data_IF_543640861513
#
_entry.id   IF_543640861513
#
_cell.length_a   1.000
_cell.length_b   1.000
_cell.length_c   1.000
_cell.angle_alpha   90.00
_cell.angle_beta   90.00
_cell.angle_gamma   90.00
#
_symmetry.space_group_name_H-M   'P 1'
#
loop_
_entity.id
_entity.type
_entity.pdbx_description
1 polymer ?
#
# COMPACT_ATOMS: atom_id res chain seq x y z
N UNK A 1 4.99 28.31 2.44
CA UNK A 1 5.99 27.54 2.26
C UNK A 1 6.54 28.31 1.12
N UNK A 2 7.89 28.63 0.97
CA UNK A 2 8.88 29.48 0.09
C UNK A 2 9.41 27.96 -0.73
N UNK A 3 8.07 27.61 -1.42
CA UNK A 3 8.63 26.70 -2.62
C UNK A 3 10.19 27.14 -3.41
N UNK A 4 11.03 26.60 -3.28
CA UNK A 4 12.05 27.12 -4.02
C UNK A 4 12.01 27.79 -5.62
N UNK A 5 12.71 28.74 -6.08
CA UNK A 5 12.28 29.36 -7.12
C UNK A 5 12.01 28.29 -8.38
N UNK A 6 12.43 27.10 -8.16
CA UNK A 6 12.23 26.16 -9.43
C UNK A 6 10.90 25.10 -9.43
N UNK A 7 10.00 25.30 -8.17
CA UNK A 7 9.11 23.98 -7.87
C UNK A 7 7.63 24.55 -9.07
N UNK A 8 7.74 23.77 -9.80
CA UNK A 8 6.17 23.80 -10.20
C UNK A 8 5.42 23.23 -10.39
N UNK A 9 3.92 23.46 -9.44
CA UNK A 9 2.91 22.73 -8.80
C UNK A 9 1.98 22.87 -9.61
N UNK A 10 1.17 21.80 -9.62
CA UNK A 10 -0.48 21.42 -9.92
C UNK A 10 -1.26 21.06 -9.32
N UNK A 11 -2.19 22.05 -8.77
CA UNK A 11 -3.31 21.62 -7.73
C UNK A 11 -4.18 21.13 -8.42
N UNK A 12 -5.13 20.05 -7.79
CA UNK A 12 -5.78 19.16 -8.86
C UNK A 12 -7.18 19.25 -7.66
N UNK A 13 -8.76 18.93 -8.56
CA UNK A 13 -9.59 18.87 -7.54
C UNK A 13 -10.47 17.92 -8.69
N UNK A 14 -11.17 16.71 -8.05
CA UNK A 14 -12.09 15.90 -8.18
C UNK A 14 -13.72 16.41 -8.82
N UNK A 15 -14.04 17.88 -8.43
CA UNK A 15 -15.20 18.58 -9.06
C UNK A 15 -14.95 19.24 -9.74
N UNK A 16 -15.94 19.88 -10.80
CA UNK A 16 -15.73 21.31 -11.78
C UNK A 16 -15.46 22.20 -11.25
N UNK A 17 -15.23 22.92 -12.27
CA UNK A 17 -14.16 24.32 -10.96
C UNK A 17 -16.00 25.40 -10.39
N UNK A 18 -17.21 25.23 -11.77
CA UNK A 18 -18.53 25.19 -10.53
C UNK A 18 -18.69 24.92 -9.50
N UNK A 19 -18.02 23.44 -9.53
CA UNK A 19 -18.59 22.45 -8.43
C UNK A 19 -18.13 23.25 -7.04
N UNK A 20 -16.87 23.08 -7.33
CA UNK A 20 -15.82 24.15 -6.50
C UNK A 20 -16.06 25.31 -5.79
N UNK A 21 -16.24 25.86 -6.67
CA UNK A 21 -16.44 27.75 -6.15
C UNK A 21 -17.69 27.70 -5.71
N UNK A 22 -18.85 27.06 -5.93
CA UNK A 22 -20.25 27.03 -5.38
C UNK A 22 -20.06 26.30 -3.88
N UNK A 23 -19.07 24.88 -3.71
CA UNK A 23 -19.66 24.46 -2.44
C UNK A 23 -18.33 25.14 -1.44
N UNK A 24 -17.21 25.44 -1.76
CA UNK A 24 -16.07 25.89 -0.53
C UNK A 24 -16.23 27.39 -0.86
N UNK A 25 -16.47 28.02 0.19
CA UNK A 25 -16.46 29.13 0.17
C UNK A 25 -15.03 30.02 0.62
N UNK A 26 -14.42 30.96 0.11
CA UNK A 26 -13.09 31.50 -0.32
C UNK A 26 -12.37 30.06 -1.37
N UNK A 27 -12.41 29.27 -1.85
CA UNK A 27 -11.96 29.14 -2.47
C UNK A 27 -11.30 29.86 -4.07
N UNK A 28 -12.35 30.62 -4.83
CA UNK A 28 -12.17 30.99 -5.50
C UNK A 28 -10.72 32.38 -5.17
N UNK A 29 -11.00 32.67 -4.40
CA UNK A 29 -9.44 33.31 -4.09
C UNK A 29 -8.09 32.77 -3.50
N UNK A 30 -8.54 31.29 -3.08
CA UNK A 30 -7.50 30.35 -2.91
C UNK A 30 -7.34 30.00 -4.40
N UNK A 31 -7.75 30.03 -5.28
CA UNK A 31 -7.23 29.50 -6.95
C UNK A 31 -7.10 30.90 -7.10
N UNK A 32 -6.86 31.58 -7.11
CA UNK A 32 -6.41 33.23 -7.81
C UNK A 32 -5.00 33.42 -7.02
N UNK A 33 -5.03 32.84 -5.57
CA UNK A 33 -3.24 33.04 -4.78
C UNK A 33 -2.33 31.77 -5.79
N UNK A 34 -2.99 30.76 -5.66
CA UNK A 34 -2.11 29.81 -6.09
C UNK A 34 -2.09 30.20 -7.99
N UNK A 35 -2.87 30.66 -8.79
CA UNK A 35 -2.08 30.98 -9.83
C UNK A 35 -1.21 32.11 -9.94
N UNK A 36 -1.77 32.68 -8.63
CA UNK A 36 -0.54 34.03 -9.08
C UNK A 36 0.91 34.05 -8.67
N UNK A 37 1.09 32.62 -7.80
CA UNK A 37 1.76 32.31 -7.92
C UNK A 37 2.65 31.09 -8.44
N UNK A 38 1.78 31.27 -9.29
CA UNK A 38 2.92 30.43 -10.67
C UNK A 38 2.07 28.77 -10.59
N UNK A 39 1.51 28.22 -9.74
CA UNK A 39 0.90 26.90 -10.06
C UNK A 39 -0.35 26.65 -10.87
N UNK A 40 -0.28 25.70 -11.28
CA UNK A 40 -1.63 25.44 -12.35
C UNK A 40 -2.84 24.71 -11.52
N UNK A 41 -3.59 25.20 -11.75
CA UNK A 41 -4.95 24.72 -10.80
C UNK A 41 -6.20 23.72 -12.05
N UNK A 42 -5.86 22.62 -11.93
CA UNK A 42 -7.05 21.81 -12.43
C UNK A 42 -8.02 21.19 -11.94
N UNK A 43 -9.72 22.04 -12.57
CA UNK A 43 -10.74 20.84 -11.92
C UNK A 43 -11.32 19.94 -12.92
N UNK A 44 -12.28 19.47 -12.17
CA UNK A 44 -12.60 17.55 -12.64
C UNK A 44 -11.94 16.37 -13.11
N UNK A 45 -10.46 16.69 -11.94
CA UNK A 45 -9.74 15.61 -12.74
C UNK A 45 -9.80 14.49 -11.91
N UNK A 46 -10.21 13.23 -11.95
CA UNK A 46 -10.39 12.08 -11.12
C UNK A 46 -9.38 11.04 -11.12
N UNK A 47 -8.91 11.13 -9.69
CA UNK A 47 -7.84 10.43 -9.49
C UNK A 47 -7.15 9.09 -9.88
N UNK A 48 -8.79 8.19 -10.06
CA UNK A 48 -8.43 7.04 -10.55
C UNK A 48 -8.45 6.72 -12.12
N UNK A 49 -8.67 8.34 -13.03
CA UNK A 49 -8.99 7.86 -14.50
C UNK A 49 -7.68 9.38 -14.59
N UNK A 50 -6.68 9.37 -14.81
CA UNK A 50 -5.88 10.62 -14.44
C UNK A 50 -5.32 10.34 -16.42
N UNK A 51 -5.42 9.59 -16.81
CA UNK A 51 -4.87 9.31 -18.26
C UNK A 51 -6.07 10.17 -19.28
N UNK A 52 -7.42 10.31 -18.49
CA UNK A 52 -8.18 10.72 -19.77
C UNK A 52 -8.95 12.57 -18.86
N UNK A 53 -8.41 12.70 -17.52
CA UNK A 53 -9.17 13.77 -17.15
C UNK A 53 -7.76 14.46 -16.61
N UNK A 54 -6.58 14.23 -16.62
CA UNK A 54 -5.59 15.37 -16.17
C UNK A 54 -5.21 16.09 -17.68
N UNK A 55 -5.43 17.44 -17.27
CA UNK A 55 -5.23 18.15 -18.67
C UNK A 55 -3.89 18.12 -19.12
N UNK A 56 -3.85 18.07 -20.98
CA UNK A 56 -2.71 17.90 -21.37
C UNK A 56 -1.65 19.11 -20.74
N UNK A 57 -1.65 20.27 -20.52
CA UNK A 57 -1.20 21.42 -20.01
C UNK A 57 -0.69 21.32 -18.33
N UNK A 58 -1.28 20.00 -17.69
CA UNK A 58 -0.93 19.48 -16.39
C UNK A 58 -0.64 18.37 -16.03
N UNK A 59 -0.14 17.79 -17.35
CA UNK A 59 0.66 16.35 -17.42
C UNK A 59 1.77 16.29 -16.97
N UNK A 60 2.59 15.16 -16.79
CA UNK A 60 3.96 14.43 -15.86
C UNK A 60 5.00 14.54 -16.93
N UNK A 61 6.27 13.78 -16.57
CA UNK A 61 6.45 13.45 -15.71
C UNK A 61 6.47 14.37 -14.01
N UNK A 62 5.96 13.93 -13.20
CA UNK A 62 5.90 14.58 -11.56
C UNK A 62 6.94 13.85 -10.86
N UNK A 63 7.99 14.36 -10.54
CA UNK A 63 9.25 14.07 -9.30
C UNK A 63 7.84 13.64 -7.91
N UNK A 64 6.61 14.87 -7.35
CA UNK A 64 6.12 13.83 -6.56
C UNK A 64 4.38 14.22 -6.80
N UNK A 65 3.90 13.24 -6.61
CA UNK A 65 2.30 12.99 -6.38
C UNK A 65 1.83 12.90 -5.28
N UNK A 66 0.65 13.96 -4.80
CA UNK A 66 0.08 13.53 -3.47
C UNK A 66 -1.15 13.16 -3.61
N UNK A 67 -1.69 12.17 -2.78
CA UNK A 67 -2.99 11.94 -2.82
C UNK A 67 -3.44 12.37 -0.96
N UNK A 68 -3.44 13.48 -0.70
CA UNK A 68 -3.99 13.63 0.80
C UNK A 68 -5.35 13.27 1.71
N UNK A 69 -5.70 12.50 2.32
CA UNK A 69 -6.86 11.85 2.57
C UNK A 69 -7.67 11.25 2.10
N UNK A 70 -7.26 10.41 0.71
CA UNK A 70 -8.37 10.07 -0.12
C UNK A 70 -9.55 9.50 0.44
N UNK A 71 -10.88 9.72 -0.02
CA UNK A 71 -12.09 9.07 0.69
C UNK A 71 -12.75 8.61 -0.33
N UNK A 72 -13.65 7.46 -0.46
CA UNK A 72 -14.47 7.19 -1.59
C UNK A 72 -15.70 7.68 -1.08
N UNK A 73 -17.07 8.49 -2.04
CA UNK A 73 -17.56 8.72 -1.22
C UNK A 73 -18.69 7.77 -0.23
N UNK A 74 -19.10 6.34 -0.83
CA UNK A 74 -19.57 5.67 0.33
C UNK A 74 -19.08 5.06 1.33
N UNK A 75 -19.29 5.19 2.53
CA UNK A 75 -18.62 5.04 3.74
C UNK A 75 -19.07 3.73 3.94
N UNK A 76 -17.87 3.18 5.10
CA UNK A 76 -17.83 1.86 5.51
C UNK A 76 -17.45 1.10 4.82
N UNK A 77 -17.22 1.10 3.47
CA UNK A 77 -17.15 0.48 2.43
C UNK A 77 -15.68 0.05 1.84
N UNK A 78 -14.92 -0.93 2.46
CA UNK A 78 -13.68 -0.96 2.71
C UNK A 78 -13.06 -1.57 1.46
N UNK A 79 -13.99 -2.49 0.96
CA UNK A 79 -13.33 -2.70 -0.44
C UNK A 79 -13.51 -1.74 -1.49
N UNK A 80 -14.16 -0.57 -1.47
CA UNK A 80 -14.41 0.69 -2.01
C UNK A 80 -12.96 1.98 -1.65
N UNK A 81 -12.85 1.92 -0.81
CA UNK A 81 -11.38 2.37 -0.39
C UNK A 81 -9.94 1.48 -1.08
N UNK A 82 -9.94 0.28 -0.73
CA UNK A 82 -9.40 -0.24 -1.80
C UNK A 82 -9.39 0.07 -3.01
N UNK A 83 -10.59 -0.50 -3.84
CA UNK A 83 -10.59 -0.26 -5.25
C UNK A 83 -9.87 1.19 -5.78
N UNK A 84 -10.13 2.32 -5.00
CA UNK A 84 -9.77 3.97 -5.07
C UNK A 84 -8.40 3.78 -5.60
N UNK A 85 -8.14 3.22 -4.18
CA UNK A 85 -6.29 3.40 -4.13
C UNK A 85 -5.69 2.41 -4.82
N UNK A 86 -6.62 1.58 -5.56
CA UNK A 86 -5.41 0.92 -6.52
C UNK A 86 -5.85 1.54 -7.80
N UNK A 87 -6.68 1.95 -8.32
CA UNK A 87 -6.89 2.74 -9.08
C UNK A 87 -5.93 3.91 -9.30
N UNK A 88 -5.84 4.03 -8.34
CA UNK A 88 -5.25 5.74 -7.86
C UNK A 88 -3.74 5.20 -8.16
N UNK A 89 -3.21 4.44 -7.75
CA UNK A 89 -1.59 3.91 -7.73
C UNK A 89 -1.33 3.43 -9.61
N UNK A 90 -2.43 3.24 -9.88
CA UNK A 90 -2.03 2.37 -11.54
C UNK A 90 -2.09 3.13 -12.46
N UNK A 91 -2.94 4.63 -11.92
CA UNK A 91 -2.62 5.91 -13.04
C UNK A 91 -1.99 6.66 -12.94
N UNK A 92 -1.32 6.91 -11.68
CA UNK A 92 -0.40 7.98 -10.97
C UNK A 92 0.98 7.93 -11.53
N UNK A 93 0.89 6.11 -11.09
CA UNK A 93 2.20 5.90 -11.47
C UNK A 93 2.40 5.97 -13.30
N UNK A 94 1.77 6.00 -14.03
CA UNK A 94 2.43 6.50 -15.72
C UNK A 94 2.52 7.75 -16.04
N UNK A 95 2.17 8.95 -14.81
CA UNK A 95 2.59 10.52 -14.30
C UNK A 95 3.81 10.56 -13.35
N UNK A 96 4.38 9.24 -13.34
CA UNK A 96 5.43 9.69 -12.12
C UNK A 96 7.15 9.36 -12.78
N UNK A 97 7.49 10.45 -12.65
CA UNK A 97 8.65 10.11 -13.01
C UNK A 97 9.77 9.11 -12.49
N UNK A 98 10.96 8.68 -13.33
CA UNK A 98 11.62 7.33 -13.16
C UNK A 98 12.13 7.45 -11.58
N UNK A 99 12.31 8.64 -10.82
CA UNK A 99 12.98 8.68 -8.99
C UNK A 99 11.38 9.55 -8.79
N UNK A 100 10.50 9.40 -9.14
CA UNK A 100 9.48 10.13 -8.27
C UNK A 100 9.06 9.26 -7.53
N UNK A 101 8.87 9.94 -6.29
CA UNK A 101 7.84 9.37 -5.52
C UNK A 101 5.95 9.84 -4.99
N UNK A 102 5.23 9.07 -4.97
CA UNK A 102 4.00 8.91 -4.74
C UNK A 102 3.80 8.99 -3.01
N UNK A 103 2.87 9.97 -2.39
CA UNK A 103 3.09 10.47 -1.28
C UNK A 103 1.14 10.12 -0.87
N UNK A 104 1.12 9.30 -0.07
CA UNK A 104 -0.44 9.09 0.48
C UNK A 104 -0.46 8.87 2.14
N UNK A 105 -1.27 9.94 2.44
CA UNK A 105 -1.81 10.33 3.85
C UNK A 105 -3.03 9.64 4.03
N UNK A 106 -3.18 8.94 5.37
CA UNK A 106 -4.25 8.56 5.76
C UNK A 106 -4.15 8.49 7.10
N UNK A 107 -5.25 8.24 7.99
CA UNK A 107 -5.91 8.75 9.27
C UNK A 107 -5.36 7.13 9.91
N UNK A 108 -5.58 7.41 11.42
CA UNK A 108 -4.70 6.32 11.81
C UNK A 108 -5.24 5.29 11.73
N UNK A 109 -4.57 3.80 11.67
CA UNK A 109 -5.64 2.95 11.62
C UNK A 109 -5.94 2.47 10.20
N UNK A 110 -5.65 3.23 9.05
CA UNK A 110 -6.60 3.12 7.86
C UNK A 110 -5.27 2.41 6.94
N UNK A 111 -4.25 2.59 7.14
CA UNK A 111 -2.98 1.96 6.02
C UNK A 111 -2.85 0.26 6.15
N UNK A 112 -2.95 -0.01 7.38
CA UNK A 112 -2.57 -1.80 7.69
C UNK A 112 -1.38 -2.02 7.83
N UNK A 113 -0.18 -0.88 7.72
CA UNK A 113 1.00 -0.77 7.66
C UNK A 113 1.62 -1.74 8.77
N UNK A 114 3.15 -1.93 8.97
CA UNK A 114 3.45 -2.30 9.91
C UNK A 114 3.95 -0.83 10.85
N UNK A 115 3.51 0.19 10.30
CA UNK A 115 4.26 1.51 10.84
C UNK A 115 3.14 2.16 11.89
N UNK A 116 2.18 1.65 11.88
CA UNK A 116 0.42 1.74 12.75
C UNK A 116 0.82 1.16 13.98
N UNK A 117 0.62 2.28 14.91
CA UNK A 117 0.43 1.70 16.01
C UNK A 117 -0.92 1.37 16.53
N UNK A 118 -1.77 0.97 15.91
CA UNK A 118 -3.01 0.74 16.31
C UNK A 118 -3.28 -0.22 15.69
N UNK A 119 -3.26 -1.68 16.23
CA UNK A 119 -3.29 -3.13 15.63
C UNK A 119 -5.06 -3.54 15.47
N UNK A 120 -5.08 -3.62 13.93
CA UNK A 120 -6.19 -3.66 13.13
C UNK A 120 -6.00 -5.04 12.23
N UNK A 121 -6.99 -6.16 12.12
CA UNK A 121 -6.43 -7.19 11.67
C UNK A 121 -6.27 -6.73 10.12
N UNK A 122 -5.61 -6.96 9.09
CA UNK A 122 -5.19 -6.38 8.09
C UNK A 122 -6.46 -6.38 6.95
N UNK A 123 -7.72 -7.73 7.23
CA UNK A 123 -8.48 -7.30 6.36
C UNK A 123 -9.75 -6.26 6.74
N UNK A 124 -9.63 -5.49 8.15
CA UNK A 124 -10.24 -4.64 8.68
C UNK A 124 -9.08 -3.74 8.11
N UNK A 125 -8.20 -2.80 7.14
CA UNK A 125 -7.69 -1.84 6.70
C UNK A 125 -7.70 -1.49 5.12
N UNK A 126 -6.89 -0.58 4.73
CA UNK A 126 -7.05 0.19 3.46
C UNK A 126 -6.09 -0.95 2.15
N UNK A 127 -5.11 -1.38 3.18
CA UNK A 127 -4.00 -2.53 2.54
C UNK A 127 -3.35 -1.43 1.52
N UNK A 128 -2.84 -0.28 2.04
CA UNK A 128 -2.39 0.53 1.34
C UNK A 128 -0.96 -0.03 0.56
N UNK A 129 -0.26 -0.50 1.25
CA UNK A 129 1.26 -1.56 0.12
C UNK A 129 0.75 -2.14 -1.05
N UNK A 130 -0.23 -3.36 -0.37
CA UNK A 130 -0.88 -4.43 -1.58
C UNK A 130 -1.30 -3.90 -2.54
N UNK A 131 -1.89 -2.09 -2.58
CA UNK A 131 -2.76 -1.50 -3.50
C UNK A 131 -1.77 -0.75 -4.50
N UNK A 132 -0.21 -0.45 -3.69
CA UNK A 132 0.35 0.44 -4.53
C UNK A 132 1.88 -0.94 -5.27
N UNK A 133 1.99 -2.15 -4.58
CA UNK A 133 2.65 -3.27 -5.31
C UNK A 133 1.64 -3.99 -6.56
N UNK A 134 0.59 -3.84 -6.35
CA UNK A 134 -0.31 -4.00 -8.01
C UNK A 134 0.15 -3.42 -9.11
N UNK A 135 0.97 -1.79 -8.84
CA UNK A 135 1.36 -0.84 -9.76
C UNK A 135 2.76 -0.75 -9.89
N UNK A 136 3.41 -1.90 -8.87
CA UNK A 136 4.84 -1.89 -9.21
C UNK A 136 5.55 -1.03 -8.43
N UNK A 137 4.70 -0.45 -7.25
CA UNK A 137 5.60 0.60 -6.23
C UNK A 137 5.91 -0.24 -4.97
N UNK A 138 6.92 0.13 -4.46
CA UNK A 138 7.46 -0.27 -2.86
C UNK A 138 7.22 1.09 -1.93
N UNK A 139 6.90 0.40 -0.56
CA UNK A 139 7.18 1.56 0.45
C UNK A 139 8.31 1.86 0.73
N UNK A 140 9.03 2.81 0.39
CA UNK A 140 9.79 3.45 1.16
C UNK A 140 10.50 4.38 2.22
N UNK A 141 9.10 4.61 2.58
CA UNK A 141 8.97 4.90 4.40
C UNK A 141 7.92 5.88 4.26
N UNK A 142 7.73 5.30 5.82
CA UNK A 142 6.29 6.09 6.63
C UNK A 142 6.77 7.20 7.81
N UNK A 143 6.14 8.28 7.44
CA UNK A 143 6.26 9.23 8.35
C UNK A 143 4.68 10.19 9.16
N UNK A 144 5.14 10.51 10.14
CA UNK A 144 3.84 11.26 10.32
C UNK A 144 3.60 12.30 9.65
N UNK A 145 2.13 12.22 9.41
CA UNK A 145 1.42 13.70 8.16
C UNK A 145 1.68 14.79 8.90
N UNK A 146 2.18 15.92 8.29
CA UNK A 146 2.16 17.25 9.25
C UNK A 146 1.07 17.75 9.56
N UNK A 147 0.21 17.52 10.07
CA UNK A 147 -1.29 17.88 10.14
C UNK A 147 -1.29 19.23 10.62
N UNK A 148 -0.25 19.27 11.99
CA UNK A 148 0.07 20.69 12.77
C UNK A 148 0.67 22.30 11.50
N UNK A 149 1.81 21.56 11.09
CA UNK A 149 2.34 22.93 10.34
C UNK A 149 1.08 23.33 8.70
N UNK A 150 0.98 21.65 8.72
CA UNK A 150 -0.13 22.71 7.21
C UNK A 150 -1.21 23.34 7.76
N UNK A 151 -1.59 22.79 8.73
CA UNK A 151 -2.53 23.68 9.92
C UNK A 151 -2.35 25.19 10.25
N UNK A 152 -0.75 25.28 10.45
CA UNK A 152 -0.48 26.61 10.55
C UNK A 152 -0.23 27.52 9.04
N UNK A 153 -0.38 26.97 8.30
CA UNK A 153 -0.12 27.37 6.87
C UNK A 153 -1.44 27.66 6.46
N UNK A 154 -2.45 27.77 7.38
CA UNK A 154 -3.87 27.58 6.23
C UNK A 154 -4.97 26.50 5.97
N UNK A 155 -4.01 25.01 6.05
CA UNK A 155 -5.15 24.37 5.70
C UNK A 155 -5.79 23.57 6.41
N UNK A 156 -7.10 23.68 6.16
CA UNK A 156 -8.33 22.89 6.95
C UNK A 156 -9.07 21.69 6.29
N UNK A 157 -9.76 21.10 7.28
CA UNK A 157 -9.89 19.67 6.88
C UNK A 157 -11.13 20.11 6.59
N UNK A 158 -12.01 19.38 5.60
CA UNK A 158 -13.35 19.28 5.20
C UNK A 158 -13.58 17.81 5.20
N UNK A 159 -14.69 17.54 6.44
CA UNK A 159 -14.63 16.03 6.01
C UNK A 159 -16.21 15.83 5.60
N UNK A 160 -17.30 15.49 6.48
CA UNK A 160 -18.39 14.95 5.91
C UNK A 160 -19.15 16.04 5.76
N UNK A 161 -19.93 16.35 4.92
CA UNK A 161 -20.87 17.25 4.70
C UNK A 161 -22.39 16.78 4.67
N UNK A 162 -23.08 16.54 6.04
CA UNK A 162 -24.22 16.23 5.96
C UNK A 162 -25.68 16.81 5.28
N UNK A 163 -26.58 16.85 5.33
CA UNK A 163 -27.68 17.30 5.01
C UNK A 163 -28.09 17.50 6.11
N UNK A 164 -28.67 18.38 7.21
CA UNK A 164 -28.92 18.63 8.32
C UNK A 164 -30.10 17.20 8.59
N UNK A 165 -30.02 17.53 9.81
CA UNK A 165 -31.17 16.38 10.54
C UNK A 165 -33.10 16.50 9.66
N UNK A 166 -33.25 15.47 9.29
CA UNK A 166 -35.09 15.59 8.89
C UNK A 166 -35.59 16.49 10.33
N UNK A 167 -36.15 17.86 9.55
CA UNK A 167 -36.86 18.45 11.24
C UNK A 167 -36.51 20.08 11.01
N UNK A 168 -34.82 20.38 10.41
CA UNK A 168 -35.11 21.57 10.20
C UNK A 168 -35.04 22.33 9.20
N UNK A 169 -35.80 23.01 8.36
CA UNK A 169 -35.99 23.84 6.89
C UNK A 169 -34.79 24.79 6.63
N UNK A 170 -33.66 24.77 7.53
CA UNK A 170 -32.63 25.51 6.95
C UNK A 170 -31.66 23.64 6.72
N UNK A 171 -31.29 23.88 5.09
CA UNK A 171 -30.42 23.46 4.49
C UNK A 171 -28.76 23.63 5.40
N UNK A 172 -28.16 23.13 6.44
CA UNK A 172 -27.64 23.55 7.60
C UNK A 172 -26.94 22.53 6.84
N UNK A 173 -25.60 22.41 5.96
CA UNK A 173 -24.24 22.03 5.64
C UNK A 173 -23.05 22.11 7.01
N UNK A 174 -23.28 21.07 7.74
CA UNK A 174 -22.18 21.05 8.54
C UNK A 174 -20.68 20.49 7.98
N UNK A 175 -19.97 21.17 8.33
CA UNK A 175 -18.69 20.40 8.17
C UNK A 175 -18.08 19.37 9.23
N UNK A 176 -18.30 17.83 9.19
CA UNK A 176 -17.39 17.21 9.92
C UNK A 176 -16.44 17.20 9.58
N UNK A 177 -15.57 17.83 10.31
CA UNK A 177 -13.88 17.36 9.98
C UNK A 177 -13.71 15.58 10.34
N UNK A 178 -12.67 14.95 9.96
CA UNK A 178 -12.31 13.94 10.31
C UNK A 178 -11.02 13.98 11.10
N UNK A 179 -10.68 12.53 11.85
CA UNK A 179 -9.68 12.83 13.10
C UNK A 179 -7.97 12.46 12.08
N UNK A 180 -7.52 13.42 11.73
CA UNK A 180 -6.06 13.20 11.05
C UNK A 180 -5.42 13.16 12.33
N UNK A 181 -5.78 12.67 13.64
CA UNK A 181 -4.50 13.18 14.93
C UNK A 181 -3.89 11.23 14.59
N UNK A 182 -2.30 11.32 14.57
CA UNK A 182 -1.96 9.95 14.11
C UNK A 182 -1.95 9.89 12.75
N UNK A 183 -2.19 10.45 12.05
CA UNK A 183 -2.35 10.09 10.60
C UNK A 183 -0.93 9.85 10.13
N UNK A 184 -0.44 9.04 8.93
CA UNK A 184 0.45 8.81 8.33
C UNK A 184 0.66 8.98 7.01
N UNK A 185 1.66 9.35 6.62
CA UNK A 185 2.02 9.77 5.42
C UNK A 185 2.70 8.40 4.65
N UNK A 186 2.56 7.77 3.85
CA UNK A 186 3.26 6.65 3.20
C UNK A 186 3.57 7.22 1.54
N UNK A 187 5.09 6.60 1.68
CA UNK A 187 5.93 7.22 0.63
C UNK A 187 6.40 6.51 -0.31
N UNK A 188 6.12 6.04 -1.83
CA UNK A 188 6.07 5.21 -2.17
C UNK A 188 7.20 5.58 -3.59
N UNK A 189 7.43 4.67 -4.34
CA UNK A 189 8.24 4.86 -5.06
C UNK A 189 8.39 3.27 -6.43
N UNK A 190 9.08 3.95 -7.89
CA UNK A 190 9.33 2.59 -8.32
C UNK A 190 9.72 1.40 -7.93
N UNK A 191 9.73 0.15 -7.96
CA UNK A 191 10.73 -0.92 -7.47
C UNK A 191 11.77 -0.88 -7.91
N UNK A 192 11.68 -0.30 -9.82
CA UNK A 192 13.25 0.00 -10.54
C UNK A 192 14.26 1.53 -10.19
N UNK A 193 13.65 1.80 -9.41
CA UNK A 193 14.42 2.98 -8.18
C UNK A 193 15.76 2.53 -7.69
N UNK A 194 15.99 1.37 -7.58
CA UNK A 194 17.05 0.81 -6.61
C UNK A 194 16.28 0.75 -4.60
N UNK A 195 15.65 1.46 -4.52
CA UNK A 195 15.07 1.25 -2.95
C UNK A 195 14.79 0.08 -2.55
N UNK A 196 14.68 -0.18 -0.82
CA UNK A 196 14.37 -0.89 -0.44
C UNK A 196 13.49 -0.59 0.54
N UNK A 197 12.43 -1.30 0.61
CA UNK A 197 11.59 -1.10 0.94
C UNK A 197 11.29 -1.24 2.85
N UNK A 198 10.64 -0.11 3.56
CA UNK A 198 10.73 0.34 4.99
C UNK A 198 9.96 -0.86 5.63
N UNK A 199 9.25 -1.15 5.14
CA UNK A 199 8.16 -2.51 5.86
C UNK A 199 8.02 -3.53 4.35
N UNK A 200 8.56 -4.28 4.10
CA UNK A 200 8.54 -5.68 2.86
C UNK A 200 7.36 -6.18 3.50
N UNK A 201 6.84 -6.34 2.28
CA UNK A 201 5.63 -7.25 2.67
C UNK A 201 6.10 -8.70 2.08
N UNK A 202 5.38 -9.79 3.73
CA UNK A 202 6.07 -11.01 3.10
C UNK A 202 5.18 -11.79 2.92
N UNK A 203 5.45 -12.69 2.06
CA UNK A 203 4.26 -14.06 1.77
C UNK A 203 4.94 -15.14 1.57
N UNK A 204 3.56 -16.28 1.72
CA UNK A 204 3.74 -17.35 2.10
C UNK A 204 2.65 -18.23 1.31
N UNK A 205 3.58 -19.50 1.42
CA UNK A 205 2.34 -20.66 0.74
C UNK A 205 2.97 -22.04 0.76
N UNK A 206 2.09 -22.91 1.82
CA UNK A 206 2.30 -24.17 1.21
C UNK A 206 2.08 -25.01 0.40
N UNK A 207 2.65 -25.77 -0.20
CA UNK A 207 2.84 -26.94 -1.21
C UNK A 207 3.40 -28.28 -0.77
N UNK A 208 2.11 -28.93 -1.02
CA UNK A 208 1.84 -30.29 -1.08
C UNK A 208 1.42 -31.12 -2.38
N UNK A 209 2.77 -32.06 -2.38
CA UNK A 209 3.01 -32.86 -3.85
C UNK A 209 3.24 -34.15 -4.00
N UNK A 210 3.36 -35.13 -4.53
CA UNK A 210 3.82 -36.29 -4.48
C UNK A 210 5.09 -36.24 -5.51
N UNK A 211 5.78 -37.06 -4.81
CA UNK A 211 7.24 -37.42 -5.56
C UNK A 211 7.22 -38.23 -6.58
N UNK A 212 7.47 -38.56 -7.59
CA UNK A 212 8.48 -38.94 -8.47
C UNK A 212 9.59 -39.70 -8.50
N UNK A 213 9.49 -40.64 -8.88
CA UNK A 213 11.02 -41.49 -8.70
C UNK A 213 12.47 -40.18 -9.40
N UNK A 214 11.84 -39.78 -10.65
CA UNK A 214 12.89 -38.90 -10.88
C UNK A 214 12.74 -37.26 -10.36
N UNK A 215 12.33 -37.19 -8.65
CA UNK A 215 12.53 -36.09 -8.31
C UNK A 215 13.42 -35.60 -7.48
N UNK A 216 14.22 -34.56 -7.60
CA UNK A 216 15.00 -33.72 -6.99
C UNK A 216 15.09 -32.85 -6.38
N UNK A 217 15.36 -32.09 -5.12
CA UNK A 217 15.35 -31.57 -4.50
C UNK A 217 15.56 -30.03 -4.93
N UNK A 218 17.15 -30.14 -5.99
CA UNK A 218 17.41 -29.15 -6.49
C UNK A 218 16.86 -28.90 -7.25
N UNK A 219 16.07 -29.73 -8.54
CA UNK A 219 15.42 -29.21 -9.32
C UNK A 219 13.87 -28.44 -9.01
N UNK A 220 13.09 -28.97 -8.25
CA UNK A 220 12.21 -28.00 -6.86
C UNK A 220 12.74 -26.85 -6.72
N UNK A 221 14.07 -26.31 -6.02
CA UNK A 221 14.55 -25.42 -5.72
C UNK A 221 14.79 -24.31 -6.90
N UNK A 222 15.15 -24.75 -8.08
CA UNK A 222 15.70 -24.16 -9.36
C UNK A 222 14.01 -23.61 -9.57
N UNK A 223 13.19 -24.63 -10.13
CA UNK A 223 11.58 -24.18 -10.76
C UNK A 223 11.13 -23.07 -9.73
N UNK A 224 11.27 -23.64 -8.37
CA UNK A 224 10.34 -22.05 -7.56
C UNK A 224 11.24 -21.00 -7.40
N UNK A 225 12.55 -20.75 -7.58
CA UNK A 225 13.56 -19.95 -7.58
C UNK A 225 13.37 -19.01 -9.26
N UNK A 226 13.55 -19.83 -10.23
CA UNK A 226 13.23 -19.42 -11.35
C UNK A 226 11.66 -18.68 -11.55
N UNK A 227 10.44 -19.63 -11.21
CA UNK A 227 9.20 -19.20 -11.08
C UNK A 227 8.86 -17.32 -10.38
N UNK A 228 9.83 -17.11 -9.36
CA UNK A 228 9.96 -16.09 -8.42
C UNK A 228 10.62 -14.85 -9.11
N UNK A 229 11.41 -14.85 -9.94
CA UNK A 229 12.50 -14.35 -10.95
C UNK A 229 13.12 -13.62 -10.14
N UNK A 230 14.05 -12.41 -10.80
CA UNK A 230 15.02 -11.90 -10.60
C UNK A 230 14.62 -11.21 -9.57
N UNK A 231 15.46 -11.16 -8.90
CA UNK A 231 15.29 -9.85 -7.35
C UNK A 231 14.28 -10.09 -6.21
N UNK A 232 13.76 -11.64 -6.65
CA UNK A 232 13.06 -12.47 -5.13
C UNK A 232 13.64 -13.70 -4.92
N UNK A 233 14.11 -13.60 -3.23
CA UNK A 233 14.89 -14.95 -3.08
C UNK A 233 13.98 -15.83 -2.45
N UNK A 234 13.27 -16.75 -2.50
CA UNK A 234 12.21 -17.83 -1.94
C UNK A 234 13.06 -18.47 -0.54
N UNK A 235 12.74 -18.39 0.40
CA UNK A 235 13.10 -19.53 1.19
C UNK A 235 11.66 -20.39 1.28
N UNK A 236 12.50 -21.51 1.24
CA UNK A 236 12.01 -22.96 1.18
C UNK A 236 12.38 -23.83 2.62
N UNK A 237 11.17 -24.21 3.00
CA UNK A 237 11.21 -24.59 4.38
C UNK A 237 10.35 -26.10 4.22
N UNK A 238 11.09 -27.18 4.34
CA UNK A 238 10.42 -29.14 4.07
C UNK A 238 9.93 -28.85 5.56
N UNK A 239 8.44 -29.21 5.56
CA UNK A 239 7.45 -29.07 6.99
C UNK A 239 7.19 -30.85 6.86
N UNK A 240 7.26 -31.15 5.64
CA UNK A 240 6.27 -33.05 5.97
C UNK A 240 6.85 -33.67 4.86
N UNK A 241 6.93 -35.37 5.14
CA UNK A 241 7.37 -35.92 4.64
C UNK A 241 6.38 -37.30 4.75
N UNK A 242 6.08 -37.64 4.22
CA UNK A 242 4.73 -38.79 3.79
C UNK A 242 4.73 -39.47 2.79
N UNK A 243 5.40 -40.93 3.52
CA UNK A 243 5.00 -42.05 2.22
C UNK A 243 3.23 -42.81 2.83
N UNK A 244 2.38 -43.23 1.47
CA UNK A 244 1.66 -44.11 1.41
C UNK A 244 1.86 -44.85 1.91
N UNK A 245 0.45 -46.23 2.29
CA UNK A 245 0.59 -47.50 2.66
C UNK A 245 1.21 -48.33 0.68
N UNK A 246 0.46 -47.85 -0.31
CA UNK A 246 0.89 -47.83 -1.70
C UNK A 246 2.65 -47.79 -2.21
N UNK A 247 3.50 -47.09 -1.03
CA UNK A 247 4.52 -46.81 -1.16
C UNK A 247 4.81 -45.25 -1.90
N UNK A 248 3.95 -44.78 -1.93
CA UNK A 248 4.07 -43.06 -2.91
C UNK A 248 4.43 -42.13 -1.99
N UNK A 249 5.58 -41.86 -2.23
CA UNK A 249 5.93 -40.26 -1.24
C UNK A 249 5.58 -39.13 -1.52
N UNK A 250 5.14 -38.50 -1.17
CA UNK A 250 4.74 -36.93 -1.02
C UNK A 250 6.00 -36.05 0.05
N UNK A 251 6.13 -34.79 -0.47
CA UNK A 251 6.44 -33.59 0.49
C UNK A 251 5.24 -32.82 0.74
N UNK A 252 5.63 -31.88 1.71
CA UNK A 252 5.30 -30.56 1.86
C UNK A 252 6.29 -29.64 2.27
N UNK A 253 6.29 -28.59 1.84
CA UNK A 253 6.79 -27.31 1.91
C UNK A 253 6.06 -25.99 1.74
N UNK A 254 6.95 -25.05 2.65
CA UNK A 254 6.15 -23.44 2.85
C UNK A 254 7.43 -23.04 2.03
N UNK A 255 6.88 -22.19 0.80
CA UNK A 255 7.76 -20.67 0.19
C UNK A 255 6.76 -19.60 0.57
N UNK A 256 8.74 -19.16 0.98
CA UNK A 256 7.96 -17.66 2.00
C UNK A 256 8.78 -16.16 1.05
N UNK A 257 8.42 -15.48 0.54
CA UNK A 257 9.37 -14.31 -0.03
C UNK A 257 9.23 -12.87 0.94
N UNK A 258 10.53 -12.23 0.86
CA UNK A 258 10.35 -11.20 0.97
C UNK A 258 10.62 -9.91 0.22
N UNK A 259 9.23 -9.25 -0.38
CA UNK A 259 8.81 -8.26 -0.99
C UNK A 259 10.13 -7.14 -0.99
N UNK A 260 11.16 -7.18 -0.42
CA UNK A 260 12.45 -5.77 0.07
C UNK A 260 12.44 -4.92 -1.29
N UNK A 261 12.89 -5.62 -2.60
CA UNK A 261 13.23 -4.74 -3.57
C UNK A 261 12.29 -5.16 -4.64
N UNK A 262 11.16 -5.66 -4.32
CA UNK A 262 10.26 -6.00 -5.75
C UNK A 262 8.65 -5.40 -5.12
N UNK A 263 8.19 -5.22 -5.71
CA UNK A 263 6.59 -4.63 -5.42
C UNK A 263 5.80 -6.26 -5.89
N UNK A 264 5.51 -7.11 -4.83
CA UNK A 264 4.55 -8.33 -4.70
C UNK A 264 3.61 -7.67 -4.01
N UNK A 265 2.68 -7.53 -5.01
CA UNK A 265 1.14 -7.56 -4.46
C UNK A 265 0.24 -9.02 -3.93
N UNK A 266 -0.52 -9.20 -3.38
CA UNK A 266 -1.25 -10.29 -3.36
C UNK A 266 -1.55 -10.97 -4.58
N UNK A 267 -2.26 -10.47 -5.28
CA UNK A 267 -2.81 -11.25 -6.63
C UNK A 267 -1.47 -11.37 -7.27
N UNK A 268 -0.59 -10.43 -7.05
CA UNK A 268 0.82 -11.33 -8.29
C UNK A 268 1.07 -12.39 -7.46
N UNK A 269 1.58 -12.48 -6.08
CA UNK A 269 2.01 -13.17 -5.32
C UNK A 269 1.05 -14.77 -6.19
N UNK A 270 -0.42 -14.54 -5.81
CA UNK A 270 -0.68 -16.14 -6.28
C UNK A 270 -0.87 -16.31 -7.96
N UNK A 271 -0.19 -15.01 -8.57
CA UNK A 271 -0.13 -15.76 -9.98
C UNK A 271 1.69 -16.67 -9.80
N UNK A 272 2.68 -16.00 -9.14
CA UNK A 272 3.50 -16.77 -8.94
C UNK A 272 3.38 -18.14 -8.58
N UNK A 273 2.34 -18.16 -7.38
CA UNK A 273 2.14 -19.75 -6.84
C UNK A 273 1.47 -20.71 -7.69
N UNK A 274 0.76 -19.83 -8.54
CA UNK A 274 0.31 -21.27 -9.76
C UNK A 274 1.17 -21.23 -11.13
N UNK A 275 1.87 -20.42 -10.97
CA UNK A 275 3.13 -20.71 -12.21
C UNK A 275 3.53 -21.45 -11.55
N UNK A 276 3.94 -21.48 -10.21
CA UNK A 276 5.32 -22.31 -9.15
C UNK A 276 4.27 -24.40 -9.58
N UNK A 277 3.47 -24.31 -9.75
CA UNK A 277 2.60 -25.24 -9.48
C UNK A 277 2.37 -26.05 -10.95
N UNK A 278 1.86 -24.99 -11.88
CA UNK A 278 2.05 -25.33 -13.25
C UNK A 278 3.46 -26.04 -13.77
N UNK A 279 4.53 -25.69 -13.17
CA UNK A 279 6.07 -25.94 -13.32
C UNK A 279 6.05 -27.17 -12.55
N UNK A 280 5.64 -27.44 -11.20
CA UNK A 280 6.22 -28.81 -10.58
C UNK A 280 5.95 -29.94 -12.02
N UNK A 281 5.26 -30.49 -13.06
CA UNK A 281 4.87 -31.66 -13.31
C UNK A 281 6.18 -31.71 -14.09
N UNK A 282 7.36 -30.55 -14.53
CA UNK A 282 8.18 -31.01 -15.18
C UNK A 282 9.36 -31.62 -14.38
N UNK A 283 9.30 -31.30 -13.18
CA UNK A 283 10.40 -31.56 -12.39
C UNK A 283 10.12 -32.72 -11.64
N UNK A 284 9.10 -33.81 -11.94
CA UNK A 284 9.17 -35.03 -11.35
C UNK A 284 8.00 -34.90 -9.87
N UNK A 285 7.44 -33.84 -9.99
CA UNK A 285 6.55 -33.58 -8.86
C UNK A 285 4.87 -33.70 -9.67
N UNK A 286 3.81 -34.48 -8.80
CA UNK A 286 2.47 -34.00 -8.95
C UNK A 286 1.88 -33.82 -7.97
N UNK A 287 0.57 -32.91 -8.11
CA UNK A 287 -0.24 -32.27 -7.41
C UNK A 287 -1.16 -33.65 -6.49
N UNK A 288 -0.84 -32.85 -4.97
CA UNK A 288 -1.63 -33.94 -4.31
C UNK A 288 -3.02 -33.19 -4.34
N UNK A 289 -4.49 -33.94 -4.63
CA UNK A 289 -5.72 -33.54 -5.02
C UNK A 289 -6.44 -33.65 -3.63
N UNK A 290 -6.47 -32.27 -2.95
CA UNK A 290 -7.09 -32.07 -1.43
C UNK A 290 -6.85 -30.77 -0.46
N UNK A 291 -5.10 -30.53 -1.28
CA UNK A 291 -4.47 -29.38 -0.44
C UNK A 291 -4.99 -28.13 -0.92
N UNK A 292 -5.61 -27.38 -0.71
CA UNK A 292 -6.04 -26.33 -0.58
C UNK A 292 -5.07 -25.12 0.36
N UNK A 293 -4.35 -25.02 0.34
CA UNK A 293 -3.40 -23.87 0.86
C UNK A 293 -4.04 -23.31 2.10
N UNK A 294 -3.75 -23.24 3.43
CA UNK A 294 -4.05 -22.23 3.97
C UNK A 294 -3.75 -21.00 3.91
N UNK A 295 -3.95 -20.35 3.71
CA UNK A 295 -3.64 -18.96 3.91
C UNK A 295 -3.44 -18.39 5.17
N UNK A 296 -2.77 -19.00 6.28
CA UNK A 296 -2.41 -18.79 7.68
C UNK A 296 -1.23 -17.53 7.40
N UNK A 297 -2.32 -15.98 7.53
CA UNK A 297 -1.32 -14.64 7.30
C UNK A 297 -0.46 -14.38 8.44
N UNK A 298 0.68 -15.07 8.24
CA UNK A 298 1.46 -15.48 9.57
C UNK A 298 2.75 -13.95 9.31
N UNK A 299 2.17 -13.14 10.53
CA UNK A 299 2.73 -12.03 11.27
C UNK A 299 3.97 -12.76 11.42
N UNK A 300 5.09 -12.00 11.21
CA UNK A 300 6.26 -12.31 11.97
C UNK A 300 6.53 -11.94 13.14
N UNK A 301 6.72 -13.47 14.13
CA UNK A 301 6.62 -13.48 15.90
C UNK A 301 8.25 -12.57 15.82
N UNK A 302 8.05 -10.99 16.47
CA UNK A 302 9.16 -11.12 16.97
C UNK A 302 10.12 -11.98 17.54
N UNK A 303 11.32 -12.23 17.57
CA UNK A 303 12.64 -12.71 18.38
C UNK A 303 12.87 -11.85 19.57
N UNK A 304 12.29 -12.19 20.72
CA UNK A 304 12.52 -11.54 22.02
C UNK A 304 13.99 -10.99 22.00
N UNK A 305 14.02 -10.18 22.19
CA UNK A 305 15.44 -9.37 22.58
C UNK A 305 15.49 -10.05 24.26
N UNK A 306 17.11 -10.15 24.25
CA UNK A 306 16.54 -10.67 26.00
C UNK A 306 16.75 -9.60 26.67
N UNK A 307 16.26 -9.37 27.63
CA UNK A 307 16.38 -8.28 29.07
C UNK A 307 17.52 -8.41 29.44
N UNK A 308 18.20 -6.39 28.96
CA UNK A 308 18.97 -6.29 29.54
C UNK A 308 18.86 -6.31 31.48
N UNK A 309 19.53 -7.34 31.70
CA UNK A 309 19.41 -7.21 33.47
C UNK A 309 19.19 -5.53 34.40
N UNK A 310 18.39 -5.10 35.09
CA UNK A 310 18.92 -4.25 36.08
C UNK A 310 19.46 -5.09 37.47
N UNK A 311 20.62 -4.55 37.57
CA UNK A 311 21.35 -4.95 38.89
C UNK A 311 21.82 -3.46 39.49
N UNK A 312 21.30 -2.34 40.58
CA UNK A 312 21.89 -2.40 41.91
C UNK A 312 22.67 -1.38 41.71
N UNK A 313 22.35 -0.31 42.70
CA UNK A 313 23.03 1.10 43.00
C UNK A 313 22.35 2.15 43.88
N UNK A 314 21.50 1.35 44.71
CA UNK A 314 21.39 2.20 46.33
C UNK A 314 22.23 2.69 47.26
N UNK A 315 22.01 4.00 47.42
CA UNK A 315 22.92 4.19 48.40
C UNK A 315 23.51 5.84 48.47
N UNK A 316 22.75 7.07 48.84
CA UNK A 316 22.27 7.46 50.61
C UNK A 316 22.26 8.48 50.63
N UNK A 317 21.43 8.46 52.13
CA UNK A 317 20.94 9.67 53.00
C UNK A 317 22.21 10.99 52.78
N UNK A 318 22.16 12.50 52.45
CA UNK A 318 21.70 13.35 53.73
C UNK A 318 21.51 14.77 52.91
#
# INVERSE_FOLDING_TARGET
ANLGSGCRITATTFETEADHSSRFVGSAAAVAGLRAAGARVAHGVDATELAGTLPNYAQGPFDRIIFQFPQHPERRKINKHRELLRLFFTNAVEQLGAHGEILVSLCKGQGGTAAEAAEKRGKDTWQVQDAAAEAGLILRSVQPCPVAPLAALGYERTGFRGQGLRGSNAEVYQDKAFNSDGSLTHIFCRESSGAVAAFPLHWSHDISFWTLEAFREEDFHHVVTEACGVGVEPVLTLLDQYVSPEGRRARTYRIAVCADKRAISRSSWQRLCESMRQRMAAVGAAPRQGGEGRHEEEQPRREERPASEASCGGEGRS
#
